data_IF_628874518100
#
_entry.id   IF_628874518100
#
_cell.length_a   1.000
_cell.length_b   1.000
_cell.length_c   1.000
_cell.angle_alpha   90.00
_cell.angle_beta   90.00
_cell.angle_gamma   90.00
#
_symmetry.space_group_name_H-M   'P 1'
#
loop_
_entity.id
_entity.type
_entity.pdbx_description
1 polymer ?
#
# COMPACT_ATOMS: atom_id res chain seq x y z
N UNK A 1 -6.40 -13.00 -6.08
CA UNK A 1 -5.57 -13.53 -5.53
C UNK A 1 -6.28 -12.25 -4.01
N UNK A 2 -6.78 -13.04 -2.89
CA UNK A 2 -6.95 -12.14 -1.76
C UNK A 2 -6.01 -11.33 -1.13
N UNK A 3 -6.64 -9.96 -0.40
CA UNK A 3 -5.75 -8.92 0.33
C UNK A 3 -4.81 -9.86 1.06
N UNK A 4 -3.45 -9.88 1.06
CA UNK A 4 -2.74 -10.39 2.05
C UNK A 4 -2.25 -9.40 3.37
N UNK A 5 -2.66 -10.32 4.43
CA UNK A 5 -2.09 -9.59 5.70
C UNK A 5 -1.59 -8.56 6.21
N UNK A 6 -1.91 -7.24 6.88
CA UNK A 6 -1.55 -6.22 6.91
C UNK A 6 0.09 -6.34 7.74
N UNK A 7 0.34 -7.70 8.48
CA UNK A 7 1.63 -7.36 8.56
C UNK A 7 2.98 -8.06 8.24
N UNK A 8 2.19 -8.19 6.54
CA UNK A 8 3.57 -8.25 5.62
C UNK A 8 4.50 -7.33 5.67
N UNK A 9 5.75 -7.19 5.54
CA UNK A 9 6.69 -6.23 5.74
C UNK A 9 6.81 -5.41 4.56
N UNK A 10 6.33 -6.23 3.16
CA UNK A 10 5.52 -5.17 1.79
C UNK A 10 5.39 -4.29 2.02
N UNK A 11 4.08 -4.34 3.19
CA UNK A 11 2.99 -3.11 2.98
C UNK A 11 4.41 -2.09 3.80
N UNK A 12 4.68 -2.41 4.90
CA UNK A 12 5.53 -1.35 5.33
C UNK A 12 6.38 -0.77 4.29
N UNK A 13 7.17 -1.98 3.11
CA UNK A 13 8.04 -1.17 2.58
C UNK A 13 7.45 -0.06 1.49
N UNK A 14 6.07 -0.46 1.04
CA UNK A 14 5.79 0.59 0.30
C UNK A 14 4.73 1.90 0.82
N UNK A 15 4.64 1.32 2.04
CA UNK A 15 3.83 2.75 2.43
C UNK A 15 5.32 3.62 3.01
N UNK A 16 6.55 3.59 3.63
CA UNK A 16 7.68 4.03 3.33
C UNK A 16 8.21 4.50 2.27
N UNK A 17 7.57 4.09 1.18
CA UNK A 17 8.88 4.49 -0.13
C UNK A 17 9.78 3.66 -0.09
N UNK A 18 10.55 2.96 0.71
CA UNK A 18 11.41 1.48 0.30
C UNK A 18 11.63 1.06 -0.91
N UNK A 19 10.30 1.14 -0.98
CA UNK A 19 10.19 -0.06 -2.13
C UNK A 19 9.22 0.86 -3.08
N UNK A 20 9.13 1.18 -4.55
CA UNK A 20 8.35 1.50 -5.26
C UNK A 20 7.80 0.57 -6.38
N UNK A 21 6.71 0.11 -6.63
CA UNK A 21 6.13 -0.53 -7.72
C UNK A 21 5.08 0.31 -8.49
N UNK A 22 5.30 -0.38 -9.82
CA UNK A 22 3.98 0.30 -11.07
C UNK A 22 3.06 -0.01 -10.70
N UNK A 23 1.96 0.47 -9.58
CA UNK A 23 0.88 0.54 -9.45
C UNK A 23 -0.32 0.53 -10.32
N UNK A 24 -0.67 -0.26 -10.80
CA UNK A 24 -1.90 0.53 -12.26
C UNK A 24 -3.44 1.35 -11.41
N UNK A 25 -3.36 0.78 -10.17
CA UNK A 25 -4.66 0.83 -9.41
C UNK A 25 -4.28 2.54 -9.16
N UNK A 26 -5.07 3.79 -9.75
CA UNK A 26 -4.84 5.43 -9.65
C UNK A 26 -5.04 5.91 -8.11
N UNK A 27 -6.13 5.37 -7.30
CA UNK A 27 -6.14 5.29 -6.05
C UNK A 27 -5.61 5.19 -5.07
N UNK A 28 -4.61 3.48 -5.18
CA UNK A 28 -3.44 3.42 -4.38
C UNK A 28 -2.11 4.22 -4.72
N UNK A 29 -1.88 4.62 -6.10
CA UNK A 29 -0.94 5.78 -6.41
C UNK A 29 -1.19 7.07 -5.58
N UNK A 30 -1.97 7.59 -5.72
CA UNK A 30 -2.34 8.94 -4.87
C UNK A 30 -2.14 8.47 -3.73
N UNK A 31 -2.68 7.71 -2.97
CA UNK A 31 -2.76 7.44 -1.67
C UNK A 31 -1.44 7.16 -1.14
N UNK A 32 -0.72 6.34 -1.94
CA UNK A 32 1.34 6.33 -1.55
C UNK A 32 1.31 7.60 -1.62
N UNK A 33 1.54 8.06 -2.95
CA UNK A 33 2.15 9.27 -2.45
C UNK A 33 2.07 10.10 -1.25
N UNK A 34 0.76 10.17 -1.01
CA UNK A 34 0.29 10.95 -0.20
C UNK A 34 0.98 10.55 1.46
N UNK A 35 0.93 9.35 1.98
CA UNK A 35 1.17 8.19 2.81
C UNK A 35 2.86 8.13 2.90
N UNK A 36 3.61 8.28 1.79
CA UNK A 36 5.20 8.65 1.61
C UNK A 36 5.57 9.22 2.08
N UNK A 37 4.72 10.63 1.63
CA UNK A 37 5.38 12.10 1.81
C UNK A 37 4.83 12.00 3.77
N UNK A 38 3.82 11.87 3.90
CA UNK A 38 3.35 11.80 5.73
C UNK A 38 4.32 11.08 6.28
N UNK A 39 4.72 9.85 6.13
CA UNK A 39 5.43 9.06 6.83
C UNK A 39 6.95 9.15 6.70
N UNK A 40 7.75 9.73 5.63
CA UNK A 40 9.01 10.77 5.63
C UNK A 40 9.39 11.96 5.71
N UNK A 41 8.10 12.62 6.20
CA UNK A 41 8.39 13.74 7.27
C UNK A 41 8.20 13.57 8.66
N UNK A 42 7.52 12.22 9.23
CA UNK A 42 7.28 12.09 10.54
C UNK A 42 7.34 10.30 10.92
N UNK A 43 8.28 9.83 10.45
CA UNK A 43 8.69 8.56 10.35
C UNK A 43 8.59 7.20 11.81
N UNK A 44 7.62 7.39 12.28
CA UNK A 44 7.09 7.00 13.21
C UNK A 44 6.55 5.90 13.39
N UNK A 45 6.25 4.53 13.76
CA UNK A 45 5.83 3.51 13.49
C UNK A 45 4.33 3.05 13.79
N UNK A 46 3.54 3.86 14.32
CA UNK A 46 2.94 4.25 14.38
C UNK A 46 1.73 5.04 12.69
N UNK A 47 2.46 6.20 12.69
CA UNK A 47 2.24 6.40 11.04
C UNK A 47 2.49 5.64 9.91
N UNK A 48 3.60 5.04 10.42
CA UNK A 48 3.43 3.37 8.93
C UNK A 48 2.24 2.25 9.45
N UNK A 49 2.01 2.32 10.58
CA UNK A 49 1.02 1.05 10.80
C UNK A 49 -0.18 1.83 9.88
N UNK A 50 -1.04 3.21 10.35
CA UNK A 50 -2.03 3.56 10.11
C UNK A 50 -1.73 3.86 8.49
N UNK A 51 -0.44 4.34 7.89
CA UNK A 51 0.06 3.79 6.43
C UNK A 51 -1.09 2.66 6.12
N UNK A 52 -0.50 1.71 6.46
CA UNK A 52 -0.42 0.18 5.78
C UNK A 52 -1.75 -0.21 6.18
N UNK A 53 -2.57 0.34 7.24
CA UNK A 53 -4.41 0.41 7.63
C UNK A 53 -4.69 0.79 6.28
N UNK A 54 -4.29 2.47 6.19
CA UNK A 54 -5.55 2.87 4.95
C UNK A 54 -4.95 2.27 3.16
N UNK A 55 -3.45 2.05 3.16
CA UNK A 55 -3.45 1.20 1.83
C UNK A 55 -4.25 -0.37 1.97
N UNK A 56 -4.49 -0.76 2.73
CA UNK A 56 -4.67 -2.43 2.96
C UNK A 56 -6.09 -2.14 2.71
N UNK A 57 -7.46 -0.85 3.89
CA UNK A 57 -8.51 -1.18 3.23
C UNK A 57 -8.81 -0.59 2.16
N UNK A 58 -8.12 0.06 1.13
CA UNK A 58 -8.01 0.71 -0.10
C UNK A 58 -8.15 -0.92 -0.96
N UNK A 59 -7.43 -1.64 -0.88
CA UNK A 59 -7.41 -3.01 -1.26
C UNK A 59 -8.64 -3.61 -1.09
N UNK A 60 -8.61 -3.99 -0.15
CA UNK A 60 -9.85 -4.85 0.28
C UNK A 60 -11.08 -4.08 -0.37
N UNK A 61 -11.46 -3.15 0.17
CA UNK A 61 -12.88 -2.62 -0.44
C UNK A 61 -13.04 -2.44 -1.96
N UNK A 62 -11.97 -2.66 -2.86
CA UNK A 62 -11.46 -2.45 -4.07
C UNK A 62 -11.34 -3.56 -4.99
N UNK A 63 -11.20 -4.86 -3.90
CA UNK A 63 -10.92 -6.17 -3.81
C UNK A 63 -11.38 -7.07 -5.23
N UNK A 64 -12.34 -6.38 -6.13
CA UNK A 64 -12.95 -6.69 -7.16
C UNK A 64 -12.55 -6.11 -8.66
N UNK A 65 -12.03 -4.95 -8.24
CA UNK A 65 -10.85 -4.24 -9.84
C UNK A 65 -9.71 -5.26 -9.98
N UNK A 66 -9.93 -5.24 -11.28
CA UNK A 66 -8.82 -5.99 -11.77
C UNK A 66 -7.42 -5.41 -11.72
N UNK A 67 -7.34 -4.17 -11.57
CA UNK A 67 -6.01 -3.32 -11.25
C UNK A 67 -5.59 -3.43 -9.86
N UNK A 68 -6.47 -3.42 -8.86
CA UNK A 68 -6.17 -4.04 -7.67
C UNK A 68 -5.69 -5.75 -7.44
N UNK A 69 -5.87 -6.17 -8.50
CA UNK A 69 -5.30 -7.63 -8.78
C UNK A 69 -4.08 -7.40 -9.04
N UNK A 70 -3.79 -6.77 -10.24
CA UNK A 70 -2.32 -6.52 -10.86
C UNK A 70 -1.37 -5.91 -9.88
N UNK A 71 -1.65 -4.93 -8.87
CA UNK A 71 -0.90 -4.32 -7.93
C UNK A 71 -0.78 -5.36 -6.76
N UNK A 72 -1.85 -6.42 -6.01
CA UNK A 72 -1.57 -7.23 -5.20
C UNK A 72 -0.35 -8.17 -5.72
N UNK A 73 -0.51 -8.55 -7.06
CA UNK A 73 0.51 -9.91 -7.84
C UNK A 73 1.94 -9.00 -7.93
N UNK A 74 1.84 -7.67 -8.34
CA UNK A 74 3.13 -7.20 -8.21
C UNK A 74 3.66 -7.05 -7.26
N UNK A 75 3.24 -7.02 -6.15
CA UNK A 75 3.65 -6.24 -4.85
C UNK A 75 4.55 -7.53 -3.98
N UNK A 76 2.95 -8.78 -4.01
CA UNK A 76 3.40 -9.65 -3.45
C UNK A 76 3.17 -11.01 -4.13
N UNK A 77 3.38 -11.20 -5.18
CA UNK A 77 3.99 -12.44 -6.02
C UNK A 77 4.78 -12.52 -6.78
#
# INVERSE_FOLDING_TARGET
>A
MDVPAKNKQQWADIVTGKKTYDLKFLAAKILLGRLVRTISANPTPTNVREGVDQLHALYEKNSSAPSVQLDLKNIFG
#
